data_IF_634715003525
#
_entry.id   IF_634715003525
#
_cell.length_a   1.000
_cell.length_b   1.000
_cell.length_c   1.000
_cell.angle_alpha   90.00
_cell.angle_beta   90.00
_cell.angle_gamma   90.00
#
_symmetry.space_group_name_H-M   'P 1'
#
loop_
_entity.id
_entity.type
_entity.pdbx_description
1 polymer ?
#
# COMPACT_ATOMS: atom_id res chain seq x y z
N UNK A 1 25.34 -38.47 -11.07
CA UNK A 1 25.41 -37.09 -11.03
C UNK A 1 23.92 -37.02 -10.34
N UNK A 2 22.74 -37.39 -11.43
CA UNK A 2 21.19 -36.75 -10.60
C UNK A 2 20.82 -37.63 -9.33
N UNK A 3 21.56 -38.77 -8.70
CA UNK A 3 21.12 -39.16 -7.23
C UNK A 3 21.96 -38.42 -6.37
N UNK A 4 22.80 -37.67 -7.17
CA UNK A 4 23.78 -37.29 -5.58
C UNK A 4 22.47 -35.35 -5.68
N UNK A 5 22.17 -35.21 -6.80
CA UNK A 5 21.53 -33.84 -6.80
C UNK A 5 20.18 -34.49 -5.61
N UNK A 6 19.25 -35.45 -6.03
CA UNK A 6 18.49 -35.93 -5.39
C UNK A 6 18.25 -35.97 -3.51
N UNK A 7 19.76 -36.34 -3.57
CA UNK A 7 19.85 -36.90 -2.10
C UNK A 7 20.15 -35.42 -1.57
N UNK A 8 20.82 -34.39 -1.96
CA UNK A 8 20.88 -32.92 -1.88
C UNK A 8 19.63 -32.18 -1.37
N UNK A 9 18.74 -32.65 -2.92
CA UNK A 9 17.27 -32.26 -2.52
C UNK A 9 16.48 -32.49 -1.16
N UNK A 10 16.64 -34.21 -1.00
CA UNK A 10 15.67 -34.40 0.56
C UNK A 10 16.54 -34.25 1.64
N UNK A 11 18.02 -34.08 1.97
CA UNK A 11 18.64 -33.12 2.78
C UNK A 11 18.00 -32.12 3.04
N UNK A 12 17.83 -30.77 1.79
CA UNK A 12 17.43 -29.69 2.04
C UNK A 12 15.92 -29.75 2.18
N UNK A 13 15.38 -31.03 2.26
CA UNK A 13 13.33 -31.13 2.41
C UNK A 13 13.12 -29.58 3.63
N UNK A 14 13.78 -30.50 5.07
CA UNK A 14 13.62 -30.24 6.43
C UNK A 14 13.59 -28.39 6.78
N UNK A 15 14.52 -27.88 5.91
CA UNK A 15 15.16 -26.86 5.75
C UNK A 15 14.16 -25.63 5.35
N UNK A 16 13.76 -25.96 3.83
CA UNK A 16 12.50 -25.82 3.30
C UNK A 16 10.77 -25.54 4.18
N UNK A 17 10.59 -26.77 4.60
CA UNK A 17 9.52 -26.91 5.43
C UNK A 17 9.28 -25.60 6.92
N UNK A 18 10.87 -25.52 7.37
CA UNK A 18 11.04 -24.90 8.34
C UNK A 18 11.08 -23.17 7.67
N UNK A 19 11.49 -22.79 6.79
CA UNK A 19 11.78 -21.21 6.17
C UNK A 19 10.27 -20.93 5.71
N UNK A 20 9.37 -22.02 5.17
CA UNK A 20 8.13 -21.65 4.76
C UNK A 20 7.46 -21.87 5.82
N UNK A 21 7.34 -22.44 6.95
CA UNK A 21 6.50 -21.83 7.83
C UNK A 21 6.97 -20.30 8.51
N UNK A 22 8.31 -20.40 9.10
CA UNK A 22 8.50 -18.79 9.52
C UNK A 22 8.11 -18.30 8.45
N UNK A 23 8.10 -18.03 7.24
CA UNK A 23 7.61 -17.31 6.03
C UNK A 23 6.36 -17.07 6.32
N UNK A 24 5.08 -18.10 6.56
CA UNK A 24 3.97 -18.12 6.51
C UNK A 24 3.52 -17.28 7.86
N UNK A 25 4.40 -17.51 9.26
CA UNK A 25 4.08 -16.56 10.26
C UNK A 25 4.65 -15.14 10.00
N UNK A 26 5.47 -14.83 9.10
CA UNK A 26 6.31 -13.41 8.75
C UNK A 26 5.05 -13.06 8.13
N UNK A 27 4.29 -13.45 6.89
CA UNK A 27 3.71 -13.01 6.21
C UNK A 27 2.42 -12.75 6.79
N UNK A 28 1.88 -13.59 7.68
CA UNK A 28 0.52 -13.48 8.92
C UNK A 28 0.69 -12.48 9.62
N UNK A 29 2.09 -12.27 10.42
CA UNK A 29 2.42 -11.26 11.26
C UNK A 29 2.49 -9.68 10.49
N UNK A 30 2.68 -9.75 9.37
CA UNK A 30 2.82 -8.51 8.20
C UNK A 30 1.52 -7.92 7.96
N UNK A 31 0.44 -9.26 7.24
CA UNK A 31 -1.04 -8.55 6.90
C UNK A 31 -1.70 -8.15 8.14
N UNK A 32 -1.52 -9.39 9.21
CA UNK A 32 -2.37 -9.20 10.66
C UNK A 32 -1.47 -8.35 11.51
N UNK A 33 -0.40 -7.41 11.35
CA UNK A 33 0.17 -6.62 12.13
C UNK A 33 -0.57 -5.53 12.30
N UNK A 34 -1.24 -4.61 11.49
CA UNK A 34 -2.08 -3.57 11.53
C UNK A 34 -2.88 -3.41 13.03
N UNK A 35 -2.22 -2.57 13.58
CA UNK A 35 -3.53 -2.36 14.95
C UNK A 35 -4.82 -1.53 14.77
N UNK A 36 -4.94 -1.24 13.51
CA UNK A 36 -5.87 -0.46 13.11
C UNK A 36 -7.04 -1.07 12.08
N UNK A 37 -6.45 -2.27 12.17
CA UNK A 37 -7.73 -3.46 11.02
C UNK A 37 -8.28 -3.49 12.41
N UNK A 38 -10.19 -3.66 11.60
CA UNK A 38 -11.33 -4.19 12.19
C UNK A 38 -11.55 -5.78 12.59
N UNK A 39 -11.79 -6.14 14.01
CA UNK A 39 -11.53 -7.39 14.17
C UNK A 39 -12.26 -7.73 12.91
N UNK A 40 -13.21 -7.58 12.38
CA UNK A 40 -14.16 -8.40 11.64
C UNK A 40 -13.16 -8.71 10.59
N UNK A 41 -12.68 -7.97 10.16
CA UNK A 41 -11.72 -7.67 8.56
C UNK A 41 -10.70 -8.75 8.95
N UNK A 42 -10.35 -8.69 9.71
CA UNK A 42 -8.72 -9.12 10.47
C UNK A 42 -9.24 -10.72 10.35
N UNK A 43 -10.10 -11.42 10.25
CA UNK A 43 -10.65 -12.67 10.85
C UNK A 43 -11.04 -12.96 9.45
N UNK A 44 -11.65 -12.58 8.28
CA UNK A 44 -11.59 -12.72 7.14
C UNK A 44 -10.60 -12.86 6.45
N UNK A 45 -9.82 -11.80 6.42
CA UNK A 45 -8.16 -11.64 5.53
C UNK A 45 -7.36 -12.94 6.27
N UNK A 46 -7.57 -13.42 7.59
CA UNK A 46 -6.88 -14.41 8.12
C UNK A 46 -7.07 -15.92 7.56
N UNK A 47 -8.49 -15.83 7.37
CA UNK A 47 -9.18 -17.53 6.51
C UNK A 47 -8.47 -17.46 5.14
N UNK A 48 -8.46 -16.28 4.18
CA UNK A 48 -8.24 -16.14 3.24
C UNK A 48 -6.53 -16.46 2.58
N UNK A 49 -6.17 -15.72 3.75
CA UNK A 49 -4.40 -15.59 3.31
C UNK A 49 -4.26 -16.83 3.64
N UNK A 50 -4.82 -17.97 4.69
CA UNK A 50 -4.26 -19.33 4.98
C UNK A 50 -4.90 -20.25 3.79
N UNK A 51 -5.69 -19.87 3.23
CA UNK A 51 -6.55 -20.87 1.76
C UNK A 51 -5.30 -20.33 1.08
N UNK A 52 -4.91 -19.29 0.78
CA UNK A 52 -4.09 -18.47 -0.07
C UNK A 52 -2.29 -19.25 -0.16
N UNK A 53 -2.16 -19.11 1.13
CA UNK A 53 -0.46 -19.53 1.66
C UNK A 53 -0.04 -21.16 0.99
N UNK A 54 -1.85 -21.81 1.85
CA UNK A 54 -1.61 -23.15 1.32
C UNK A 54 -1.30 -23.57 -0.36
N UNK A 55 -2.31 -22.50 -1.34
CA UNK A 55 -2.27 -23.00 -2.60
C UNK A 55 -1.03 -22.97 -3.09
N UNK A 56 -0.08 -21.80 -2.99
CA UNK A 56 0.98 -21.15 -3.21
C UNK A 56 2.16 -21.46 -2.79
N UNK A 57 2.23 -22.40 -1.78
CA UNK A 57 3.24 -22.68 -0.98
C UNK A 57 3.96 -23.27 -2.24
N UNK A 58 3.98 -24.51 -3.09
CA UNK A 58 4.72 -24.71 -4.38
C UNK A 58 5.33 -24.03 -5.16
N UNK A 59 4.47 -22.70 -5.10
CA UNK A 59 4.87 -21.45 -6.20
C UNK A 59 6.14 -20.69 -5.45
N UNK A 60 6.08 -21.08 -3.85
CA UNK A 60 6.72 -19.28 -3.20
C UNK A 60 8.31 -20.58 -3.19
N UNK A 61 8.29 -22.07 -3.13
CA UNK A 61 8.97 -22.87 -3.29
C UNK A 61 9.99 -22.37 -4.43
N UNK A 62 9.34 -22.25 -5.48
CA UNK A 62 10.29 -21.89 -6.85
C UNK A 62 10.42 -20.41 -6.81
N UNK A 63 10.01 -19.23 -5.96
CA UNK A 63 10.20 -18.33 -6.17
C UNK A 63 11.12 -17.60 -4.90
N UNK A 64 10.95 -18.76 -3.57
CA UNK A 64 12.01 -17.93 -2.50
C UNK A 64 13.61 -18.31 -3.02
N UNK A 65 13.69 -19.77 -4.03
CA UNK A 65 15.43 -20.10 -4.98
C UNK A 65 15.21 -18.57 -5.47
N UNK A 66 14.67 -17.76 -6.27
CA UNK A 66 15.01 -16.71 -7.03
C UNK A 66 15.29 -15.33 -6.19
N UNK A 67 14.12 -14.90 -4.59
CA UNK A 67 14.04 -13.77 -3.80
C UNK A 67 15.11 -13.49 -2.82
N UNK A 68 15.77 -14.92 -2.70
CA UNK A 68 17.21 -14.88 -1.48
C UNK A 68 18.40 -14.44 -1.86
N UNK A 69 18.29 -13.77 -3.24
CA UNK A 69 19.40 -12.32 -3.62
C UNK A 69 18.80 -10.96 -3.05
N UNK A 70 17.66 -10.51 -3.15
CA UNK A 70 17.33 -9.50 -2.65
C UNK A 70 16.45 -8.99 -1.91
N UNK A 71 17.77 -8.88 -0.43
CA UNK A 71 17.14 -8.06 0.69
C UNK A 71 16.90 -6.97 0.24
N UNK A 72 15.85 -6.14 0.94
CA UNK A 72 15.40 -4.73 0.26
C UNK A 72 16.03 -3.93 1.95
N UNK A 73 16.90 -2.50 1.01
CA UNK A 73 17.90 -1.35 2.09
C UNK A 73 16.52 -1.11 2.37
N UNK A 74 15.85 -0.95 3.94
CA UNK A 74 14.92 0.16 4.24
C UNK A 74 16.10 1.60 4.65
N UNK A 75 15.99 2.49 3.32
CA UNK A 75 16.89 3.63 3.29
C UNK A 75 15.97 4.64 3.58
N UNK A 76 16.28 5.37 5.32
CA UNK A 76 15.16 6.13 5.62
C UNK A 76 15.96 7.60 4.89
N UNK A 77 15.12 7.98 3.70
CA UNK A 77 15.73 9.25 3.17
C UNK A 77 15.58 10.37 4.23
N UNK A 78 16.26 11.49 4.62
CA UNK A 78 16.07 12.73 5.11
C UNK A 78 15.43 13.54 4.09
N UNK A 79 14.40 13.72 4.68
CA UNK A 79 13.54 15.17 3.54
C UNK A 79 14.64 16.31 3.84
N UNK A 80 14.34 17.19 2.70
CA UNK A 80 15.18 18.33 2.41
C UNK A 80 14.96 19.14 3.42
N UNK A 81 15.54 20.22 3.67
CA UNK A 81 15.94 21.22 4.92
C UNK A 81 15.27 22.53 4.21
N UNK A 82 14.31 23.15 3.82
CA UNK A 82 13.81 23.96 3.10
C UNK A 82 13.98 25.84 4.30
N UNK A 83 14.35 26.66 3.30
CA UNK A 83 14.58 28.05 3.98
C UNK A 83 13.09 28.47 4.57
N UNK A 84 13.64 29.95 5.86
CA UNK A 84 12.71 29.75 6.45
C UNK A 84 11.28 30.82 6.45
N UNK A 85 11.53 31.54 5.30
CA UNK A 85 11.01 32.67 4.78
C UNK A 85 9.24 31.98 3.99
N UNK A 86 9.38 30.69 4.28
CA UNK A 86 7.74 30.06 3.43
C UNK A 86 7.19 29.25 4.18
N UNK A 87 7.86 29.03 5.60
CA UNK A 87 7.39 28.34 6.69
C UNK A 87 5.68 28.06 7.02
N UNK A 88 4.96 28.85 6.88
CA UNK A 88 3.50 28.58 6.80
C UNK A 88 2.79 27.72 5.63
N UNK A 89 3.21 27.95 4.30
CA UNK A 89 2.69 27.39 3.28
C UNK A 89 3.16 25.93 3.15
N UNK A 90 4.64 25.58 4.23
CA UNK A 90 5.57 24.47 4.08
C UNK A 90 4.79 23.48 5.57
N UNK A 91 4.44 24.25 6.46
CA UNK A 91 3.42 23.71 7.39
C UNK A 91 1.80 23.12 6.80
N UNK A 92 1.13 24.21 6.11
CA UNK A 92 0.04 23.15 5.54
C UNK A 92 0.17 22.41 4.07
N UNK A 93 1.25 22.67 3.74
CA UNK A 93 1.48 21.61 2.81
C UNK A 93 1.34 20.08 3.21
N UNK A 94 2.93 20.35 4.45
CA UNK A 94 3.11 18.99 5.38
C UNK A 94 1.90 18.73 5.97
N UNK A 95 1.06 19.60 6.68
CA UNK A 95 -0.48 18.70 7.08
C UNK A 95 -1.13 17.98 6.21
N UNK A 96 -1.70 18.81 5.24
CA UNK A 96 -2.49 18.27 4.01
C UNK A 96 -2.08 17.24 3.14
N UNK A 97 -0.78 17.27 2.88
CA UNK A 97 0.12 15.77 2.58
C UNK A 97 0.47 14.74 3.27
N UNK A 98 0.80 15.00 4.72
CA UNK A 98 0.50 13.67 5.41
C UNK A 98 -0.66 12.86 6.04
N UNK A 99 -1.55 13.78 5.86
CA UNK A 99 -3.08 13.65 6.25
C UNK A 99 -3.99 12.90 4.94
N UNK A 100 -3.61 13.58 3.78
CA UNK A 100 -3.85 13.12 2.39
C UNK A 100 -2.88 11.87 1.59
N UNK A 101 -2.14 11.63 1.96
CA UNK A 101 -0.12 10.85 1.61
C UNK A 101 0.31 10.82 2.26
N UNK A 102 -0.32 9.98 3.21
CA UNK A 102 0.63 9.03 4.57
C UNK A 102 0.89 8.22 4.54
N UNK A 103 2.71 8.28 4.84
CA UNK A 103 3.84 7.39 4.62
C UNK A 103 3.65 6.47 5.74
N UNK A 104 3.62 7.10 6.60
CA UNK A 104 3.62 6.33 7.99
C UNK A 104 2.15 5.50 8.66
N UNK A 105 1.30 5.46 7.93
CA UNK A 105 -0.15 4.54 8.54
C UNK A 105 -0.60 3.97 7.13
N UNK A 106 -0.63 2.93 7.70
CA UNK A 106 -1.66 1.85 6.97
C UNK A 106 -3.09 2.20 6.69
N UNK A 107 -3.65 1.21 5.13
CA UNK A 107 -4.94 1.31 5.18
C UNK A 107 -5.98 2.16 5.88
N UNK A 108 -6.26 1.43 6.91
CA UNK A 108 -6.78 1.06 8.08
C UNK A 108 -7.18 2.25 8.80
N UNK A 109 -5.43 2.39 9.21
CA UNK A 109 -4.82 3.79 9.81
C UNK A 109 -5.67 5.32 8.99
N UNK A 110 -5.85 4.82 7.87
CA UNK A 110 -5.69 6.12 7.06
C UNK A 110 -7.42 6.68 7.19
N UNK A 111 -8.52 5.22 7.05
CA UNK A 111 -10.02 5.42 7.11
C UNK A 111 -10.28 5.40 8.49
N UNK A 112 -9.35 5.41 9.40
CA UNK A 112 -9.78 5.99 10.76
C UNK A 112 -9.63 7.57 11.25
N UNK A 113 -8.92 8.40 10.07
CA UNK A 113 -8.57 9.83 9.97
C UNK A 113 -9.99 10.29 9.70
N UNK A 114 -10.35 11.12 10.05
CA UNK A 114 -12.08 12.21 10.01
C UNK A 114 -11.32 12.99 8.57
N UNK A 115 -10.32 13.33 8.38
CA UNK A 115 -9.61 14.47 7.68
C UNK A 115 -9.85 13.34 6.22
N UNK A 116 -9.39 12.52 6.72
CA UNK A 116 -8.93 11.90 5.07
C UNK A 116 -9.97 11.29 4.92
N UNK A 117 -11.45 10.93 5.56
CA UNK A 117 -12.50 10.23 5.30
C UNK A 117 -13.20 11.93 4.19
N UNK A 118 -13.26 12.95 4.98
CA UNK A 118 -13.82 13.96 4.73
C UNK A 118 -13.28 14.43 3.34
N UNK A 119 -11.82 14.09 3.49
CA UNK A 119 -11.28 14.56 1.61
C UNK A 119 -11.86 13.42 0.57
N UNK A 120 -11.78 11.98 1.19
CA UNK A 120 -12.24 10.76 0.73
C UNK A 120 -13.89 11.53 -0.41
N UNK A 121 -14.46 11.65 0.46
CA UNK A 121 -16.09 12.45 0.11
C UNK A 121 -16.49 13.20 -0.75
N UNK A 122 -15.45 14.46 -0.34
CA UNK A 122 -15.20 15.35 -1.22
C UNK A 122 -14.63 14.83 -3.09
N UNK A 123 -13.94 14.45 -2.81
CA UNK A 123 -13.20 13.61 -4.13
C UNK A 123 -14.30 12.54 -4.65
N UNK A 124 -14.98 11.88 -3.96
CA UNK A 124 -15.99 10.77 -4.28
C UNK A 124 -17.34 11.77 -4.65
N UNK A 125 -17.80 12.99 -4.45
CA UNK A 125 -18.67 13.77 -4.92
C UNK A 125 -18.69 14.04 -6.11
N UNK A 126 -19.52 13.90 -7.45
CA UNK A 126 -19.42 13.76 -8.88
C UNK A 126 -19.85 15.16 -9.37
N UNK A 127 -19.15 15.74 -8.74
CA UNK A 127 -18.74 17.91 -9.23
C UNK A 127 -17.02 17.12 -10.03
N UNK A 128 -17.46 17.40 -11.07
CA UNK A 128 -16.37 16.92 -12.20
C UNK A 128 -14.67 18.11 -11.87
N UNK A 129 -15.40 19.21 -11.94
CA UNK A 129 -14.67 20.57 -11.49
C UNK A 129 -14.34 20.66 -10.13
N UNK A 130 -14.80 20.20 -9.23
CA UNK A 130 -14.40 20.31 -7.64
C UNK A 130 -12.87 19.18 -7.67
N UNK A 131 -13.25 18.02 -8.26
CA UNK A 131 -12.57 16.77 -7.71
C UNK A 131 -11.19 17.14 -9.12
N UNK A 132 -11.20 18.00 -10.33
CA UNK A 132 -9.86 18.10 -11.00
C UNK A 132 -9.09 18.88 -9.99
N UNK A 133 -9.81 20.70 -9.62
CA UNK A 133 -9.19 21.33 -8.86
C UNK A 133 -8.30 20.81 -7.69
N UNK A 134 -9.37 20.11 -7.12
CA UNK A 134 -8.34 19.10 -5.60
C UNK A 134 -6.89 18.19 -6.46
N UNK A 135 -7.37 17.71 -7.43
CA UNK A 135 -5.95 16.91 -7.91
C UNK A 135 -5.25 17.16 -8.21
N UNK A 136 -5.31 18.94 -9.15
CA UNK A 136 -4.34 20.10 -9.45
C UNK A 136 -3.74 20.48 -8.60
N UNK A 137 -4.97 20.90 -7.62
CA UNK A 137 -4.03 21.51 -6.12
C UNK A 137 -2.93 20.92 -5.39
N UNK A 138 -3.24 19.29 -5.26
CA UNK A 138 -2.32 18.32 -4.64
C UNK A 138 -1.22 18.10 -5.68
N UNK A 139 -1.19 17.73 -6.51
CA UNK A 139 -0.52 17.80 -7.95
C UNK A 139 0.88 18.96 -7.84
N UNK A 140 0.43 20.11 -7.87
CA UNK A 140 1.05 21.35 -7.46
C UNK A 140 1.92 21.18 -6.59
N UNK A 141 1.18 20.89 -4.84
CA UNK A 141 1.97 20.92 -4.08
C UNK A 141 2.93 19.72 -3.79
N UNK A 142 2.74 18.61 -4.49
CA UNK A 142 4.08 17.35 -4.66
C UNK A 142 5.19 18.03 -5.18
N UNK A 143 4.96 18.94 -6.60
CA UNK A 143 5.80 19.06 -7.25
C UNK A 143 6.90 20.50 -7.15
N UNK A 144 6.15 21.87 -6.22
CA UNK A 144 6.78 22.46 -6.22
C UNK A 144 7.13 22.48 -4.42
N UNK A 145 8.14 22.86 -3.83
CA UNK A 145 9.27 23.68 -5.18
C UNK A 145 10.70 22.68 -5.11
N UNK A 146 10.33 21.36 -5.34
CA UNK A 146 11.82 20.43 -5.43
C UNK A 146 11.31 19.60 -6.31
N UNK A 147 11.85 18.15 -6.81
CA UNK A 147 11.77 17.18 -7.71
C UNK A 147 10.74 16.61 -6.44
N UNK A 148 9.64 16.10 -7.27
CA UNK A 148 8.61 14.87 -6.74
C UNK A 148 9.42 14.05 -5.91
N UNK A 149 8.80 13.20 -4.53
CA UNK A 149 9.44 12.31 -4.34
C UNK A 149 8.64 10.80 -4.76
N UNK A 150 9.27 10.26 -5.65
CA UNK A 150 8.86 9.14 -6.66
C UNK A 150 7.88 8.64 -5.77
N UNK A 151 7.52 8.06 -4.59
CA UNK A 151 7.16 7.35 -3.71
C UNK A 151 5.17 8.18 -3.91
N UNK A 152 5.96 9.16 -3.55
CA UNK A 152 4.47 10.11 -3.29
C UNK A 152 4.04 10.75 -4.38
N UNK A 153 4.77 10.67 -5.81
CA UNK A 153 4.16 10.48 -7.21
C UNK A 153 3.51 9.43 -7.44
N UNK A 154 3.63 8.26 -7.41
CA UNK A 154 3.42 7.10 -7.91
C UNK A 154 1.87 6.58 -6.65
N UNK A 155 2.01 6.88 -5.66
CA UNK A 155 1.09 6.73 -4.68
C UNK A 155 -0.16 7.92 -5.13
N UNK A 156 -0.07 9.20 -5.33
CA UNK A 156 -0.51 10.28 -6.15
C UNK A 156 -1.72 9.83 -7.00
N UNK A 157 -0.74 9.19 -7.89
CA UNK A 157 -1.36 8.41 -9.61
C UNK A 157 -1.97 7.35 -9.32
N UNK A 158 -1.71 6.41 -8.11
CA UNK A 158 -2.92 5.19 -8.16
C UNK A 158 -3.81 6.05 -7.06
N UNK A 159 -4.37 6.71 -5.91
CA UNK A 159 -5.14 6.88 -5.73
C UNK A 159 -5.64 8.06 -6.67
N UNK A 160 -5.36 9.21 -7.51
CA UNK A 160 -6.19 9.23 -8.48
C UNK A 160 -7.20 8.71 -9.69
N UNK A 161 -6.08 7.39 -9.81
CA UNK A 161 -7.06 6.46 -10.93
C UNK A 161 -8.17 5.57 -10.42
N UNK A 162 -7.52 5.25 -9.08
CA UNK A 162 -8.33 4.55 -8.18
C UNK A 162 -10.02 5.25 -7.70
N UNK A 163 -9.90 6.44 -7.52
CA UNK A 163 -11.15 7.22 -7.50
C UNK A 163 -11.42 7.21 -8.56
N UNK A 164 -10.84 7.65 -9.73
CA UNK A 164 -11.98 7.43 -11.14
C UNK A 164 -12.69 6.41 -11.40
N UNK A 165 -11.91 4.77 -11.19
CA UNK A 165 -12.70 4.06 -10.94
C UNK A 165 -13.32 3.69 -10.13
N UNK A 166 -13.72 4.10 -8.80
CA UNK A 166 -14.72 3.95 -8.16
C UNK A 166 -15.74 4.86 -8.12
N UNK A 167 -15.70 5.96 -8.51
CA UNK A 167 -16.43 6.77 -8.90
C UNK A 167 -17.50 6.83 -10.47
N UNK A 168 -16.55 6.42 -11.73
CA UNK A 168 -16.80 6.07 -12.92
C UNK A 168 -17.89 4.71 -12.99
N UNK A 169 -16.45 3.96 -12.31
CA UNK A 169 -16.98 2.19 -12.39
C UNK A 169 -18.16 1.64 -11.52
N UNK A 170 -18.04 2.02 -10.05
CA UNK A 170 -18.77 1.68 -9.17
C UNK A 170 -20.34 2.64 -8.79
N UNK A 171 -20.18 3.80 -8.80
CA UNK A 171 -21.30 4.75 -8.51
C UNK A 171 -22.10 4.91 -9.63
N UNK A 172 -21.23 5.12 -11.02
CA UNK A 172 -22.26 4.83 -11.93
C UNK A 172 -22.64 3.62 -12.86
N UNK A 173 -22.31 2.32 -11.87
CA UNK A 173 -22.89 1.17 -12.11
C UNK A 173 -24.07 1.59 -11.02
N UNK A 174 -23.94 1.51 -10.17
CA UNK A 174 -25.18 1.31 -8.84
C UNK A 174 -26.54 2.69 -8.69
N UNK A 175 -25.84 3.54 -9.87
CA UNK A 175 -26.94 4.53 -10.19
C UNK A 175 -27.95 3.92 -11.02
N UNK A 176 -27.18 3.07 -12.14
CA UNK A 176 -28.05 2.67 -13.53
C UNK A 176 -28.46 1.12 -12.83
N UNK A 177 -28.10 0.85 -11.72
CA UNK A 177 -28.91 -0.21 -11.67
C UNK A 177 -30.28 -0.25 -10.76
N UNK A 178 -30.43 1.11 -9.94
CA UNK A 178 -31.39 1.96 -9.25
C UNK A 178 -32.49 2.24 -10.14
N UNK A 179 -31.64 2.80 -11.25
CA UNK A 179 -32.89 3.49 -12.54
C UNK A 179 -33.27 2.41 -13.52
#
# INVERSE_FOLDING_TARGET
KEKAKAKLLDFSAPMRSTLLGNLKDLLKSCCLGDPDMWACLRKIIDVELDRLLTDVEHEIENSIENALLRQHSGNQMKGPVAPRAMGWLLRLRAFILHHYLPHDRTIFGKLKDPVYIMLLVLTLLPVHLIRTAFFMLILFMIVVPGPPDEFQLVNFILTFKGTQFLNAGLLMLARGAME
#
